data_IF_547320168540
#
_entry.id   IF_547320168540
#
_cell.length_a   1.000
_cell.length_b   1.000
_cell.length_c   1.000
_cell.angle_alpha   90.00
_cell.angle_beta   90.00
_cell.angle_gamma   90.00
#
_symmetry.space_group_name_H-M   'P 1'
#
loop_
_entity.id
_entity.type
_entity.pdbx_description
1 polymer ?
#
# COMPACT_ATOMS: atom_id res chain seq x y z
N UNK A 1 10.25 30.00 -44.04
CA UNK A 1 10.22 29.10 -45.40
C UNK A 1 9.23 27.95 -44.98
N UNK A 2 9.34 27.24 -45.92
CA UNK A 2 8.83 25.55 -45.69
C UNK A 2 9.91 24.91 -44.61
N UNK A 3 11.05 25.27 -45.03
CA UNK A 3 12.27 24.64 -44.18
C UNK A 3 11.78 24.64 -42.49
N UNK A 4 11.98 25.92 -42.08
CA UNK A 4 11.58 26.83 -40.83
C UNK A 4 9.98 25.80 -40.36
N UNK A 5 9.38 25.94 -41.11
CA UNK A 5 7.99 25.73 -40.51
C UNK A 5 7.64 23.70 -40.52
N UNK A 6 9.01 23.17 -40.88
CA UNK A 6 8.92 21.72 -41.05
C UNK A 6 9.75 21.46 -39.82
N UNK A 7 10.74 22.77 -39.75
CA UNK A 7 11.75 22.18 -38.14
C UNK A 7 10.88 22.42 -37.07
N UNK A 8 10.09 23.17 -36.85
CA UNK A 8 9.11 23.55 -35.79
C UNK A 8 8.25 22.78 -35.63
N UNK A 9 7.82 22.33 -36.51
CA UNK A 9 6.88 21.12 -36.44
C UNK A 9 7.48 19.87 -35.81
N UNK A 10 8.64 19.34 -36.44
CA UNK A 10 9.41 18.04 -36.02
C UNK A 10 9.66 18.37 -34.04
N UNK A 11 9.80 19.51 -34.13
CA UNK A 11 10.66 20.21 -32.61
C UNK A 11 9.44 20.18 -31.44
N UNK A 12 8.48 20.46 -31.78
CA UNK A 12 6.93 20.84 -31.32
C UNK A 12 6.75 19.12 -30.99
N UNK A 13 6.72 18.34 -32.34
CA UNK A 13 6.34 16.74 -32.12
C UNK A 13 7.14 16.34 -31.00
N UNK A 14 8.77 16.14 -31.36
CA UNK A 14 9.63 15.50 -29.89
C UNK A 14 9.59 16.02 -28.84
N UNK A 15 8.92 17.35 -28.93
CA UNK A 15 8.59 18.12 -27.28
C UNK A 15 7.49 17.72 -26.45
N UNK A 16 6.05 17.01 -27.47
CA UNK A 16 5.19 16.32 -27.18
C UNK A 16 5.52 14.95 -26.75
N UNK A 17 6.22 14.50 -27.60
CA UNK A 17 6.81 12.96 -27.01
C UNK A 17 7.25 13.14 -25.71
N UNK A 18 8.41 14.00 -25.79
CA UNK A 18 9.13 13.92 -24.21
C UNK A 18 7.88 14.13 -23.11
N UNK A 19 7.21 15.26 -23.24
CA UNK A 19 6.25 15.70 -22.13
C UNK A 19 5.73 13.80 -21.46
N UNK A 20 5.44 13.43 -22.76
CA UNK A 20 4.36 12.31 -22.60
C UNK A 20 5.16 10.82 -22.27
N UNK A 21 6.37 10.75 -22.18
CA UNK A 21 7.18 10.24 -21.55
C UNK A 21 7.18 10.68 -20.45
N UNK A 22 7.50 11.80 -20.21
CA UNK A 22 7.93 11.87 -18.92
C UNK A 22 6.52 11.98 -17.99
N UNK A 23 5.82 12.09 -18.29
CA UNK A 23 4.18 11.87 -17.59
C UNK A 23 4.06 10.31 -17.16
N UNK A 24 4.06 9.43 -18.49
CA UNK A 24 3.97 8.00 -18.12
C UNK A 24 5.10 7.70 -16.91
N UNK A 25 6.32 8.16 -16.83
CA UNK A 25 7.50 8.02 -15.74
C UNK A 25 7.40 8.32 -14.70
N UNK A 26 5.90 9.85 -14.70
CA UNK A 26 5.89 10.52 -13.15
C UNK A 26 4.28 9.51 -12.79
N UNK A 27 4.17 9.07 -13.32
CA UNK A 27 2.57 8.35 -13.25
C UNK A 27 3.05 7.11 -12.93
N UNK A 28 3.80 6.21 -13.43
CA UNK A 28 4.48 4.78 -12.74
C UNK A 28 5.13 5.54 -11.47
N UNK A 29 5.99 5.84 -11.55
CA UNK A 29 6.62 6.48 -10.14
C UNK A 29 5.87 6.76 -8.99
N UNK A 30 4.44 7.02 -9.47
CA UNK A 30 3.36 7.52 -8.35
C UNK A 30 2.69 6.29 -8.08
N UNK A 31 2.71 5.33 -8.57
CA UNK A 31 1.97 3.84 -8.43
C UNK A 31 3.40 3.01 -7.65
N UNK A 32 4.62 3.42 -8.24
CA UNK A 32 5.56 2.53 -7.40
C UNK A 32 5.31 2.71 -6.32
N UNK A 33 5.08 4.24 -5.78
CA UNK A 33 5.98 5.06 -4.44
C UNK A 33 4.19 4.27 -3.51
N UNK A 34 3.07 4.35 -4.36
CA UNK A 34 1.98 3.95 -3.45
C UNK A 34 2.11 2.29 -2.83
N UNK A 35 2.63 1.20 -3.65
CA UNK A 35 2.76 -0.08 -3.26
C UNK A 35 3.59 0.19 -2.39
N UNK A 36 4.85 0.92 -2.30
CA UNK A 36 5.68 0.99 -1.16
C UNK A 36 5.08 1.32 0.27
N UNK A 37 4.26 2.26 0.30
CA UNK A 37 3.62 3.17 1.24
C UNK A 37 2.28 1.90 1.82
N UNK A 38 1.84 0.74 1.05
CA UNK A 38 1.43 -0.38 1.22
C UNK A 38 1.57 -1.21 1.88
N UNK A 39 3.03 -1.68 1.44
CA UNK A 39 4.03 -2.69 1.93
C UNK A 39 4.25 -2.32 3.68
N UNK A 40 4.57 -0.83 3.61
CA UNK A 40 5.26 -0.36 5.38
C UNK A 40 3.68 -0.56 5.76
N UNK A 41 2.64 0.06 5.34
CA UNK A 41 1.65 -0.06 6.46
C UNK A 41 0.87 -1.53 6.89
N UNK A 42 1.33 -2.43 5.62
CA UNK A 42 1.42 -3.97 5.85
C UNK A 42 2.53 -4.12 6.71
N UNK A 43 3.55 -4.29 7.19
CA UNK A 43 4.40 -4.32 8.09
C UNK A 43 4.51 -3.87 9.55
N UNK A 44 3.86 -2.39 9.14
CA UNK A 44 2.72 -1.74 10.90
C UNK A 44 2.02 -2.79 11.28
N UNK A 45 0.58 -2.91 10.39
CA UNK A 45 0.00 -4.19 10.76
C UNK A 45 -0.03 -5.37 11.27
N UNK A 46 1.12 -6.27 10.69
CA UNK A 46 1.21 -6.98 11.41
C UNK A 46 2.12 -6.89 12.40
N UNK A 47 3.18 -6.14 12.52
CA UNK A 47 3.89 -5.83 13.90
C UNK A 47 3.04 -5.14 14.89
N UNK A 48 1.69 -4.39 15.00
CA UNK A 48 0.67 -4.57 15.95
C UNK A 48 0.19 -5.35 16.54
N UNK A 49 -0.44 -6.92 15.32
CA UNK A 49 -1.15 -7.96 15.63
C UNK A 49 0.24 -8.53 16.49
N UNK A 50 1.74 -9.05 16.14
CA UNK A 50 1.62 -9.79 17.05
C UNK A 50 2.41 -8.80 18.44
N UNK A 51 1.89 -7.74 18.40
CA UNK A 51 2.04 -6.91 20.20
C UNK A 51 0.99 -7.47 20.80
N UNK A 52 -0.12 -7.52 19.82
CA UNK A 52 -1.07 -7.58 20.71
C UNK A 52 -1.23 -9.12 20.99
N UNK A 53 -1.47 -9.71 20.47
CA UNK A 53 -1.13 -11.30 20.77
C UNK A 53 -0.35 -12.08 21.94
N UNK A 54 0.68 -10.86 21.72
CA UNK A 54 1.77 -11.23 22.94
C UNK A 54 0.98 -10.60 24.15
N UNK A 55 0.11 -9.52 24.44
CA UNK A 55 -0.78 -9.15 25.06
C UNK A 55 -2.13 -9.53 25.82
N UNK A 56 -2.11 -10.68 24.87
CA UNK A 56 -3.30 -11.30 24.86
C UNK A 56 -2.93 -12.43 25.53
N UNK A 57 -1.92 -13.15 25.47
CA UNK A 57 -1.29 -14.59 26.16
C UNK A 57 -0.90 -14.16 27.53
N UNK A 58 0.17 -12.44 27.47
CA UNK A 58 -0.06 -12.40 29.00
C UNK A 58 -1.57 -11.93 29.96
N UNK A 59 -2.01 -12.13 29.36
CA UNK A 59 -3.72 -11.62 29.79
C UNK A 59 -4.42 -13.16 30.31
N UNK A 60 -4.03 -14.05 29.49
CA UNK A 60 -4.57 -15.13 29.72
C UNK A 60 -3.77 -15.57 30.83
N UNK A 61 -2.69 -16.09 31.13
CA UNK A 61 -1.95 -16.42 32.15
C UNK A 61 -2.36 -15.32 33.25
N UNK A 62 -2.94 -14.36 33.35
CA UNK A 62 -3.08 -13.75 34.39
C UNK A 62 -4.82 -13.68 34.90
N UNK A 63 -5.56 -14.11 33.91
CA UNK A 63 -6.83 -14.92 34.15
C UNK A 63 -6.59 -16.23 34.67
N UNK A 64 -6.18 -17.12 33.99
CA UNK A 64 -5.51 -18.30 34.95
C UNK A 64 -4.95 -18.24 36.44
N UNK A 65 -4.48 -17.11 36.71
CA UNK A 65 -3.91 -16.52 37.86
C UNK A 65 -4.76 -15.98 38.81
N UNK A 66 -5.96 -15.75 38.55
CA UNK A 66 -7.49 -15.14 38.94
C UNK A 66 -6.78 -13.14 38.76
N UNK A 67 -5.59 -12.96 38.40
CA UNK A 67 -5.28 -11.50 38.11
C UNK A 67 -5.76 -11.06 37.31
N UNK A 68 -6.82 -11.14 36.79
CA UNK A 68 -8.11 -10.33 35.71
C UNK A 68 -9.09 -10.38 36.03
N UNK A 69 -10.17 -9.87 34.98
CA UNK A 69 -11.32 -10.66 34.85
C UNK A 69 -11.40 -11.04 33.22
N UNK A 70 -13.17 -11.96 33.12
CA UNK A 70 -13.05 -12.85 32.60
C UNK A 70 -13.83 -11.63 31.40
N UNK A 71 -13.90 -10.66 31.96
CA UNK A 71 -14.60 -9.26 30.48
C UNK A 71 -13.25 -8.61 30.29
N UNK A 72 -12.57 -8.17 30.97
CA UNK A 72 -10.99 -7.73 30.51
C UNK A 72 -10.33 -8.58 29.65
N UNK A 73 -10.65 -9.92 29.65
CA UNK A 73 -9.85 -10.80 28.75
C UNK A 73 -10.46 -11.06 27.46
N UNK A 74 -12.18 -11.13 27.35
CA UNK A 74 -12.77 -10.96 26.45
C UNK A 74 -12.59 -9.40 25.55
N UNK A 75 -12.22 -8.22 26.11
CA UNK A 75 -11.91 -6.94 25.59
C UNK A 75 -10.57 -6.93 24.41
N UNK A 76 -9.61 -7.65 25.55
CA UNK A 76 -8.21 -7.92 25.03
C UNK A 76 -8.08 -9.07 23.47
N UNK A 77 -9.78 -10.00 23.36
CA UNK A 77 -9.96 -10.81 22.47
C UNK A 77 -10.52 -9.99 21.40
N UNK A 78 -11.28 -9.07 21.64
CA UNK A 78 -11.92 -7.97 20.47
C UNK A 78 -10.43 -7.38 20.06
N UNK A 79 -9.76 -6.84 20.74
CA UNK A 79 -8.22 -5.98 20.34
C UNK A 79 -7.89 -6.88 19.22
N UNK A 80 -7.20 -8.18 19.68
CA UNK A 80 -6.59 -9.19 18.49
C UNK A 80 -7.64 -9.30 17.20
N UNK A 81 -8.64 -9.17 17.32
CA UNK A 81 -9.52 -9.32 16.43
C UNK A 81 -9.45 -7.71 15.15
N UNK A 82 -9.42 -6.72 16.08
CA UNK A 82 -9.24 -5.86 15.27
C UNK A 82 -7.93 -5.33 14.53
N UNK A 83 -7.27 -6.30 15.20
CA UNK A 83 -5.55 -6.06 14.98
C UNK A 83 -5.58 -6.78 13.56
N UNK A 84 -6.34 -8.09 13.62
CA UNK A 84 -6.28 -8.96 12.31
C UNK A 84 -7.48 -8.06 11.21
N UNK A 85 -8.37 -7.67 11.36
CA UNK A 85 -8.87 -7.42 10.47
C UNK A 85 -8.06 -5.64 10.13
N UNK A 86 -7.30 -5.06 10.59
CA UNK A 86 -6.18 -4.47 10.28
C UNK A 86 -5.47 -5.20 9.32
N UNK A 87 -4.45 -5.89 9.45
CA UNK A 87 -3.56 -7.05 8.80
C UNK A 87 -4.41 -6.99 7.24
N UNK A 88 -5.60 -7.59 7.13
CA UNK A 88 -5.93 -8.25 6.03
C UNK A 88 -6.69 -6.77 5.46
N UNK A 89 -7.06 -5.93 5.87
CA UNK A 89 -7.45 -4.12 5.19
C UNK A 89 -6.27 -3.99 4.30
N UNK A 90 -5.04 -3.98 5.23
CA UNK A 90 -3.68 -3.80 4.83
C UNK A 90 -3.00 -4.76 3.73
N UNK A 91 -3.50 -5.67 3.64
CA UNK A 91 -2.99 -6.85 2.83
C UNK A 91 -3.88 -6.57 1.59
N UNK A 92 -5.02 -6.19 1.59
CA UNK A 92 -5.99 -6.33 0.36
C UNK A 92 -5.46 -4.87 -0.32
N UNK A 93 -5.28 -3.70 0.67
CA UNK A 93 -4.90 -2.34 -0.14
C UNK A 93 -3.29 -2.41 -0.64
N UNK A 94 -2.87 -3.68 -0.38
CA UNK A 94 -1.63 -3.62 -1.25
C UNK A 94 -1.44 -4.64 -2.72
N UNK A 95 -2.45 -5.14 -2.31
CA UNK A 95 -3.27 -6.56 -3.56
C UNK A 95 -3.55 -5.30 -4.59
N UNK A 96 -4.11 -4.24 -4.06
CA UNK A 96 -5.17 -3.23 -4.95
C UNK A 96 -3.98 -2.34 -5.90
N UNK A 97 -2.89 -1.90 -4.92
CA UNK A 97 -1.71 -0.89 -5.37
C UNK A 97 -1.34 -1.65 -6.42
N UNK A 98 -0.69 -2.83 -6.31
CA UNK A 98 -0.08 -3.86 -6.91
C UNK A 98 -0.72 -3.88 -8.93
N UNK A 99 -2.22 -4.40 -8.38
CA UNK A 99 -2.94 -4.71 -9.41
C UNK A 99 -3.08 -3.37 -10.19
N UNK A 100 -3.11 -2.37 -9.55
CA UNK A 100 -3.15 -0.85 -10.65
C UNK A 100 -1.78 -0.98 -11.01
N UNK A 101 -0.82 -0.82 -10.35
CA UNK A 101 1.04 -0.96 -11.13
C UNK A 101 0.75 -1.74 -12.37
N UNK A 102 0.04 -2.99 -12.05
CA UNK A 102 0.22 -4.31 -13.53
C UNK A 102 -1.07 -3.81 -14.66
N UNK A 103 -1.94 -2.93 -14.13
CA UNK A 103 -2.89 -2.95 -15.02
C UNK A 103 -1.87 -1.38 -15.99
N UNK A 104 -1.88 -0.26 -15.61
CA UNK A 104 -0.99 0.61 -15.92
C UNK A 104 0.05 0.30 -16.84
N UNK A 105 1.02 -0.80 -16.30
CA UNK A 105 2.03 -1.16 -16.56
C UNK A 105 1.42 -1.86 -18.64
N UNK A 106 0.48 -2.86 -18.37
CA UNK A 106 0.23 -3.25 -19.75
C UNK A 106 -0.10 -2.51 -20.62
N UNK A 107 -1.15 -1.25 -20.00
CA UNK A 107 -1.41 -0.22 -21.14
C UNK A 107 -0.42 0.22 -21.49
N UNK A 108 0.72 0.64 -20.93
CA UNK A 108 1.73 1.67 -21.26
C UNK A 108 2.46 0.16 -22.79
N UNK A 109 2.51 -0.94 -22.33
CA UNK A 109 3.24 -1.63 -23.34
C UNK A 109 2.54 -2.25 -24.91
N UNK A 110 1.08 -1.47 -25.18
CA UNK A 110 0.50 -2.16 -25.84
C UNK A 110 0.90 -0.77 -26.94
#
# INVERSE_FOLDING_TARGET
>A
GEYSEDENELNDWLSTIKNQEQTIRSGMQTLYNDIMQKQTALQLADASLAAETQAMNAMQKKLELGMTTQMEYKSEEVSVLEKQIDKETANMNLQQAIEMYEWALKGYMK
#
